data_IF_358117285594
#
_entry.id   IF_358117285594
#
_cell.length_a   1.000
_cell.length_b   1.000
_cell.length_c   1.000
_cell.angle_alpha   90.00
_cell.angle_beta   90.00
_cell.angle_gamma   90.00
#
_symmetry.space_group_name_H-M   'P 1'
#
loop_
_entity.id
_entity.type
_entity.pdbx_description
1 polymer ?
#
# COMPACT_ATOMS: atom_id res chain seq x y z
N UNK A 1 -7.06 9.49 21.47
CA UNK A 1 -5.89 10.13 20.99
C UNK A 1 -5.31 8.63 20.59
N UNK A 2 -4.58 8.47 18.96
CA UNK A 2 -4.16 7.82 18.05
C UNK A 2 -3.12 8.76 17.16
N UNK A 3 -2.13 7.53 16.73
CA UNK A 3 -1.08 7.54 16.08
C UNK A 3 -0.96 6.93 15.34
N UNK A 4 -0.27 7.29 13.72
CA UNK A 4 -0.82 6.06 12.86
C UNK A 4 0.77 5.40 12.71
N UNK A 5 2.04 6.60 12.89
CA UNK A 5 2.94 6.17 12.77
C UNK A 5 3.60 5.32 13.57
N UNK A 6 3.06 5.35 14.80
CA UNK A 6 3.40 3.85 15.86
C UNK A 6 2.82 2.74 15.48
N UNK A 7 1.54 2.86 15.09
CA UNK A 7 0.61 1.40 14.41
C UNK A 7 1.37 0.97 13.72
N UNK A 8 1.99 1.74 12.90
CA UNK A 8 2.93 1.23 11.22
C UNK A 8 4.38 0.66 12.01
N UNK A 9 4.53 1.15 12.67
CA UNK A 9 5.49 0.39 13.30
C UNK A 9 5.83 -0.83 13.81
N UNK A 10 4.94 -0.76 14.77
CA UNK A 10 4.26 -2.29 15.38
C UNK A 10 3.93 -3.06 14.93
N UNK A 11 3.09 -3.00 13.75
CA UNK A 11 2.71 -4.26 12.56
C UNK A 11 4.18 -4.40 11.77
N UNK A 12 5.29 -3.44 11.13
CA UNK A 12 6.18 -3.53 10.47
C UNK A 12 7.56 -3.95 11.09
N UNK A 13 7.48 -4.36 12.67
CA UNK A 13 8.54 -4.55 13.34
C UNK A 13 8.21 -6.23 13.01
N UNK A 14 6.65 -6.48 13.14
CA UNK A 14 6.38 -8.05 13.85
C UNK A 14 6.04 -7.88 15.56
N UNK A 15 6.17 -6.69 15.82
CA UNK A 15 5.78 -6.99 17.16
C UNK A 15 4.21 -7.01 17.80
N UNK A 16 3.61 -6.12 16.84
CA UNK A 16 1.42 -6.73 16.84
C UNK A 16 1.37 -7.68 15.83
N UNK A 17 0.83 -8.68 17.05
CA UNK A 17 0.13 -10.55 16.23
C UNK A 17 -1.17 -9.99 15.58
N UNK A 18 -1.61 -10.57 14.58
CA UNK A 18 -3.07 -10.78 14.05
C UNK A 18 -3.52 -10.33 14.47
N UNK A 19 -4.25 -10.40 15.83
CA UNK A 19 -5.21 -9.61 16.70
C UNK A 19 -4.81 -8.43 16.82
N UNK A 20 -3.71 -7.73 17.58
CA UNK A 20 -3.10 -6.63 17.33
C UNK A 20 -3.57 -6.10 16.39
N UNK A 21 -3.09 -6.56 14.81
CA UNK A 21 -3.06 -5.43 13.71
C UNK A 21 -4.86 -5.72 13.32
N UNK A 22 -5.72 -6.95 13.35
CA UNK A 22 -7.11 -6.06 13.13
C UNK A 22 -8.11 -5.57 14.41
N UNK A 23 -7.28 -5.29 14.95
CA UNK A 23 -7.91 -3.78 16.15
C UNK A 23 -6.83 -2.43 15.57
N UNK A 24 -5.91 -2.39 15.25
CA UNK A 24 -5.42 -1.27 14.66
C UNK A 24 -6.07 -0.91 13.33
N UNK A 25 -6.30 -1.97 12.59
CA UNK A 25 -6.84 -1.77 11.19
C UNK A 25 -8.75 -1.12 11.65
N UNK A 26 -9.39 -1.57 12.67
CA UNK A 26 -10.39 -1.33 12.96
C UNK A 26 -10.15 -0.05 13.36
N UNK A 27 -9.11 0.34 14.29
CA UNK A 27 -8.89 1.53 15.07
C UNK A 27 -8.72 3.01 13.80
N UNK A 28 -7.94 2.19 13.42
CA UNK A 28 -7.04 3.29 12.07
C UNK A 28 -8.31 3.86 11.42
N UNK A 29 -9.67 3.04 10.61
CA UNK A 29 -10.84 3.03 10.26
C UNK A 29 -11.89 3.91 10.82
N UNK A 30 -11.42 3.87 12.41
CA UNK A 30 -13.07 4.37 12.97
C UNK A 30 -12.42 5.92 12.90
N UNK A 31 -11.14 6.14 13.33
CA UNK A 31 -10.84 7.57 14.07
C UNK A 31 -9.54 8.81 13.47
N UNK A 32 -8.95 7.66 11.97
CA UNK A 32 -7.76 8.15 11.19
C UNK A 32 -7.96 8.52 9.61
N UNK A 33 -9.36 7.44 9.46
CA UNK A 33 -9.60 7.24 7.76
C UNK A 33 -10.68 8.64 8.15
N UNK A 34 -10.38 9.84 6.85
CA UNK A 34 -11.09 10.71 6.60
C UNK A 34 -10.87 10.70 4.80
N UNK A 35 -12.33 10.53 3.87
CA UNK A 35 -12.26 10.62 2.85
C UNK A 35 -11.95 11.54 2.05
N UNK A 36 -12.02 12.89 2.72
CA UNK A 36 -12.65 14.06 1.91
C UNK A 36 -10.81 14.82 1.80
N UNK A 37 -10.03 14.17 2.90
CA UNK A 37 -8.67 14.25 3.16
C UNK A 37 -7.45 13.48 2.19
N UNK A 38 -8.55 12.11 1.52
CA UNK A 38 -7.79 11.67 0.71
C UNK A 38 -7.25 10.06 1.45
N UNK A 39 -7.62 9.67 2.59
CA UNK A 39 -7.30 8.46 3.54
C UNK A 39 -6.77 8.44 4.91
N UNK A 40 -5.91 7.87 5.51
CA UNK A 40 -5.66 8.10 6.52
C UNK A 40 -4.73 9.24 7.10
N UNK A 41 -5.27 9.66 8.23
CA UNK A 41 -4.33 10.92 8.49
C UNK A 41 -3.08 10.52 9.95
N UNK A 42 -2.31 11.45 9.97
CA UNK A 42 -1.09 10.98 10.84
C UNK A 42 -1.77 10.82 12.29
N UNK A 43 -2.47 11.43 13.32
CA UNK A 43 -2.97 11.85 14.02
C UNK A 43 -4.83 12.16 13.75
N UNK A 44 -5.30 11.43 15.14
CA UNK A 44 -6.60 12.05 15.71
C UNK A 44 -5.86 14.03 15.66
N UNK A 45 -6.97 14.74 15.85
CA UNK A 45 -6.70 15.85 16.52
C UNK A 45 -6.87 15.68 17.98
N UNK A 46 -5.84 16.55 18.54
CA UNK A 46 -5.80 15.95 20.00
C UNK A 46 -6.35 16.83 20.90
N UNK A 47 -6.96 18.20 20.60
CA UNK A 47 -7.47 19.26 21.46
C UNK A 47 -7.13 20.01 22.12
N UNK A 48 -5.73 19.80 22.04
CA UNK A 48 -4.85 20.29 22.93
C UNK A 48 -3.41 20.68 22.42
N UNK A 49 -2.51 21.51 22.41
CA UNK A 49 -1.36 21.56 22.22
C UNK A 49 -0.39 20.82 23.22
N UNK A 50 0.64 20.05 22.54
CA UNK A 50 1.28 19.50 23.44
C UNK A 50 2.82 19.44 22.81
N UNK A 51 3.81 20.47 22.99
CA UNK A 51 4.84 21.02 22.94
C UNK A 51 5.77 20.22 23.04
N UNK A 52 5.87 19.01 24.20
CA UNK A 52 6.67 18.22 24.59
C UNK A 52 6.75 16.86 22.97
N UNK A 53 6.06 16.91 22.15
CA UNK A 53 5.93 16.38 20.81
C UNK A 53 6.74 16.67 19.35
N UNK A 54 7.41 18.17 19.91
CA UNK A 54 8.50 18.68 18.82
C UNK A 54 7.59 19.34 17.99
N UNK A 55 7.72 19.16 16.99
CA UNK A 55 7.48 20.38 16.06
C UNK A 55 6.38 20.01 15.14
N UNK A 56 5.50 18.42 15.30
CA UNK A 56 4.27 18.39 15.26
C UNK A 56 3.04 19.24 15.12
N UNK A 57 3.31 20.43 16.45
CA UNK A 57 2.53 21.32 16.82
C UNK A 57 2.63 22.75 16.45
N UNK A 58 3.87 22.66 16.03
CA UNK A 58 4.25 23.72 15.09
C UNK A 58 3.42 24.16 13.76
N UNK A 59 2.16 23.28 13.24
CA UNK A 59 1.86 22.93 12.42
C UNK A 59 0.43 23.05 12.82
N UNK A 60 -1.16 23.52 11.99
CA UNK A 60 -2.21 23.51 12.53
C UNK A 60 -3.19 22.11 12.12
N UNK A 61 -3.92 21.46 12.86
CA UNK A 61 -4.41 20.61 12.61
C UNK A 61 -5.01 19.83 11.34
N UNK A 62 -4.54 18.88 10.66
CA UNK A 62 -4.78 18.70 8.99
C UNK A 62 -3.15 19.53 7.74
N UNK A 63 -2.56 19.64 8.53
CA UNK A 63 -1.28 20.53 7.94
C UNK A 63 -0.21 19.31 8.70
N UNK A 64 0.79 19.19 7.07
CA UNK A 64 1.74 18.42 7.34
C UNK A 64 1.87 16.97 8.75
N UNK A 65 3.02 17.00 9.69
CA UNK A 65 2.84 15.92 10.65
C UNK A 65 2.04 16.13 11.61
N UNK A 66 0.94 16.82 11.94
CA UNK A 66 -0.45 17.25 12.71
C UNK A 66 -1.56 16.94 11.89
N UNK A 67 -1.86 15.57 11.51
CA UNK A 67 -2.85 15.27 11.06
C UNK A 67 -3.22 15.53 9.85
N UNK A 68 -2.36 15.69 8.99
CA UNK A 68 -2.07 15.73 7.40
C UNK A 68 -2.70 13.71 6.73
N UNK A 69 -3.26 14.00 6.01
CA UNK A 69 -2.71 12.32 5.14
C UNK A 69 -1.29 12.18 4.52
N UNK A 70 -0.82 12.40 5.63
CA UNK A 70 0.79 12.21 5.21
C UNK A 70 0.90 11.04 4.12
N UNK A 71 1.32 11.28 2.68
CA UNK A 71 1.23 9.76 1.85
C UNK A 71 2.56 8.55 2.03
N UNK A 72 3.81 9.35 2.14
CA UNK A 72 4.77 8.79 2.66
C UNK A 72 4.43 7.74 3.98
N UNK A 73 3.71 7.91 4.81
CA UNK A 73 3.50 7.01 5.88
C UNK A 73 2.12 6.13 5.43
N UNK A 74 1.02 6.88 4.91
CA UNK A 74 0.00 5.63 4.19
C UNK A 74 0.99 4.43 3.83
N UNK A 75 1.81 5.00 2.67
CA UNK A 75 2.05 3.69 1.78
C UNK A 75 2.95 2.76 2.78
N UNK A 76 3.88 3.19 3.79
CA UNK A 76 4.40 2.69 4.71
C UNK A 76 3.32 1.77 5.64
N UNK A 77 2.35 1.64 5.79
CA UNK A 77 1.08 1.13 6.01
C UNK A 77 0.55 0.12 5.60
N UNK A 78 0.42 0.95 4.04
CA UNK A 78 -0.07 -0.54 3.04
C UNK A 78 1.27 -1.73 3.11
N UNK A 79 2.48 -0.96 2.93
CA UNK A 79 3.56 -1.89 3.01
C UNK A 79 3.64 -2.84 4.24
N UNK A 80 3.56 -2.56 5.29
CA UNK A 80 3.05 -3.22 6.46
C UNK A 80 2.06 -4.35 6.87
N UNK A 81 1.12 -3.64 5.97
CA UNK A 81 -0.16 -4.87 5.78
C UNK A 81 -0.17 -5.79 5.18
N UNK A 82 0.61 -5.72 3.96
CA UNK A 82 0.42 -6.73 2.78
C UNK A 82 1.61 -7.69 3.64
N UNK A 83 2.83 -7.46 3.79
CA UNK A 83 3.96 -7.92 4.48
C UNK A 83 2.86 -8.93 5.42
N UNK A 84 2.37 -8.71 6.07
CA UNK A 84 1.75 -9.41 7.50
C UNK A 84 0.25 -10.20 6.82
N UNK A 85 0.24 -10.29 5.88
CA UNK A 85 -1.28 -10.95 5.15
C UNK A 85 -2.07 -10.32 5.26
N UNK A 86 -2.78 -8.62 5.32
CA UNK A 86 -3.64 -8.02 5.68
C UNK A 86 -3.71 -7.43 3.92
N UNK A 87 -4.22 -8.29 3.13
CA UNK A 87 -3.44 -7.86 1.70
C UNK A 87 -5.50 -6.60 1.24
N UNK A 88 -6.32 -7.01 1.98
CA UNK A 88 -7.83 -5.77 1.95
C UNK A 88 -7.01 -4.60 2.24
N UNK A 89 -6.68 -4.32 3.43
CA UNK A 89 -6.58 -3.19 4.28
C UNK A 89 -5.34 -2.45 3.67
N UNK A 90 -4.41 -3.34 3.10
CA UNK A 90 -3.48 -2.90 2.09
C UNK A 90 -3.68 -2.01 1.12
N UNK A 91 -4.24 -2.60 0.27
CA UNK A 91 -4.83 -2.54 -1.48
C UNK A 91 -5.81 -1.39 -0.81
N UNK A 92 -6.39 -1.14 0.26
CA UNK A 92 -7.34 0.00 0.47
C UNK A 92 -6.93 1.39 0.60
N UNK A 93 -5.60 1.15 1.46
CA UNK A 93 -4.80 2.35 1.99
C UNK A 93 -4.22 2.82 0.41
N UNK A 94 -3.67 1.92 -0.30
CA UNK A 94 -3.34 2.10 -2.16
C UNK A 94 -3.93 3.12 -2.69
N UNK A 95 -4.89 2.22 -2.76
CA UNK A 95 -6.23 2.79 -3.81
C UNK A 95 -6.69 3.98 -3.13
N UNK A 96 -7.40 4.62 -2.31
CA UNK A 96 -7.59 5.84 -1.74
C UNK A 96 -6.62 6.97 -2.40
N UNK A 97 -5.19 6.54 -1.51
CA UNK A 97 -3.97 7.45 -1.97
C UNK A 97 -3.80 7.55 -3.39
N UNK A 98 -3.97 7.17 -4.34
CA UNK A 98 -3.74 6.55 -5.99
C UNK A 98 -4.96 7.69 -6.32
N UNK A 99 -6.28 7.38 -5.96
CA UNK A 99 -7.96 7.96 -6.11
C UNK A 99 -7.40 9.49 -5.79
N UNK A 100 -7.16 9.95 -4.57
CA UNK A 100 -7.05 11.10 -4.18
C UNK A 100 -6.02 11.82 -4.87
N UNK A 101 -5.13 11.12 -5.71
CA UNK A 101 -3.94 11.94 -6.18
C UNK A 101 -4.70 12.03 -7.96
N UNK A 102 -4.91 11.12 -8.05
CA UNK A 102 -5.31 10.58 -9.75
C UNK A 102 -6.93 12.31 -10.15
N UNK A 103 -7.56 12.34 -8.67
CA UNK A 103 -8.42 12.79 -8.44
C UNK A 103 -7.86 14.98 -8.86
N UNK A 104 -7.93 15.39 -10.18
CA UNK A 104 -7.23 16.62 -10.24
C UNK A 104 -7.66 17.64 -9.73
N UNK A 105 -8.94 17.83 -9.93
CA UNK A 105 -9.70 18.74 -9.60
C UNK A 105 -9.69 19.06 -8.07
N UNK A 106 -9.48 18.03 -7.17
CA UNK A 106 -9.62 18.46 -5.48
C UNK A 106 -8.02 18.63 -5.12
N UNK A 107 -7.29 17.37 -5.87
CA UNK A 107 -6.00 16.95 -5.35
C UNK A 107 -4.77 18.84 -5.80
N UNK A 108 -5.61 19.19 -7.19
CA UNK A 108 -4.78 20.33 -8.35
C UNK A 108 -3.31 19.98 -8.04
N UNK A 109 -3.29 18.61 -8.55
CA UNK A 109 -1.96 17.92 -7.99
C UNK A 109 -1.93 17.23 -9.50
N UNK A 110 -0.57 17.47 -10.60
CA UNK A 110 -0.56 16.88 -11.36
C UNK A 110 1.29 17.18 -11.65
N UNK A 111 1.55 15.94 -12.04
CA UNK A 111 1.53 14.48 -12.10
C UNK A 111 2.20 14.02 -10.74
N UNK A 112 1.64 12.95 -10.41
CA UNK A 112 1.99 12.49 -8.89
C UNK A 112 1.52 12.23 -7.45
N UNK A 113 2.32 11.76 -6.22
CA UNK A 113 1.84 11.19 -5.47
C UNK A 113 2.22 13.10 -5.00
N UNK A 114 1.48 13.42 -4.29
CA UNK A 114 2.30 14.54 -2.88
C UNK A 114 2.41 14.46 -1.92
N UNK A 115 3.45 14.92 -1.08
CA UNK A 115 4.34 14.68 0.68
C UNK A 115 2.77 14.72 1.17
N UNK A 116 1.74 14.97 0.87
CA UNK A 116 0.67 14.92 1.99
C UNK A 116 -0.54 15.65 1.41
N UNK A 117 -2.17 15.38 1.88
CA UNK A 117 -3.25 15.82 1.54
C UNK A 117 -3.75 16.64 2.63
N UNK A 118 -3.86 17.68 2.63
CA UNK A 118 -5.03 18.95 3.51
C UNK A 118 -6.10 18.37 4.05
N UNK A 119 -7.03 19.24 4.95
CA UNK A 119 -8.31 18.81 4.97
C UNK A 119 -8.93 18.97 4.10
N UNK A 120 -8.85 19.90 2.99
CA UNK A 120 -9.76 20.03 1.78
C UNK A 120 -9.43 18.91 0.99
N UNK A 121 -8.63 17.81 0.46
CA UNK A 121 -7.80 16.88 -0.11
C UNK A 121 -7.25 17.69 -1.25
N UNK A 122 -6.28 19.06 -1.06
CA UNK A 122 -5.43 19.81 -1.92
C UNK A 122 -3.91 18.48 -1.54
N UNK A 123 -3.24 18.66 -2.60
CA UNK A 123 -2.08 17.68 -2.53
C UNK A 123 -1.38 18.99 -2.51
N UNK A 124 -0.13 18.42 -1.34
CA UNK A 124 1.23 19.70 -0.65
C UNK A 124 2.42 19.02 -1.26
N UNK A 125 3.25 19.78 -2.15
CA UNK A 125 4.84 19.60 -2.33
C UNK A 125 5.29 18.39 -2.98
N UNK A 126 4.64 18.89 -4.80
CA UNK A 126 4.89 18.33 -5.91
C UNK A 126 6.06 17.37 -6.03
N UNK A 127 7.29 17.61 -5.24
CA UNK A 127 8.93 17.52 -5.32
C UNK A 127 9.03 15.92 -4.97
N UNK A 128 10.25 15.25 -5.61
CA UNK A 128 10.20 13.93 -5.34
C UNK A 128 10.50 13.15 -3.64
N UNK A 129 8.78 13.24 -3.34
CA UNK A 129 9.27 13.01 -1.54
C UNK A 129 9.51 11.26 -1.77
N UNK A 130 9.28 10.31 -0.21
CA UNK A 130 9.05 9.32 -0.38
C UNK A 130 8.04 7.89 -0.49
N UNK A 131 7.07 9.07 -0.69
CA UNK A 131 5.80 8.61 -1.09
C UNK A 131 5.72 7.65 -2.27
N UNK A 132 6.16 8.15 -3.47
CA UNK A 132 5.79 7.73 -4.70
C UNK A 132 7.43 6.27 -4.43
N UNK A 133 8.43 7.14 -4.34
CA UNK A 133 9.29 5.33 -4.63
C UNK A 133 8.58 4.41 -3.57
N UNK A 134 8.24 4.28 -2.36
CA UNK A 134 7.79 3.62 -1.69
C UNK A 134 6.26 2.61 -2.31
N UNK A 135 5.20 3.67 -2.51
CA UNK A 135 4.41 3.53 -4.07
C UNK A 135 5.22 2.10 -4.82
N UNK A 136 5.67 2.61 -5.62
CA UNK A 136 6.41 1.38 -6.39
C UNK A 136 6.85 0.49 -6.11
N UNK A 137 7.84 0.51 -5.02
CA UNK A 137 8.60 -0.46 -3.79
C UNK A 137 6.97 -1.10 -3.64
N UNK A 138 6.32 -0.91 -2.80
CA UNK A 138 5.20 -1.71 -2.53
C UNK A 138 4.09 -2.94 -3.53
N UNK A 139 4.27 -1.86 -4.74
CA UNK A 139 3.37 -2.89 -5.97
C UNK A 139 4.40 -3.29 -6.49
N UNK A 140 5.88 -3.77 -6.75
CA UNK A 140 6.46 -4.59 -7.10
C UNK A 140 6.83 -5.60 -6.15
N UNK A 141 7.00 -5.20 -5.03
CA UNK A 141 7.45 -6.18 -3.59
C UNK A 141 6.43 -6.74 -3.27
N UNK A 142 5.72 -6.59 -2.97
CA UNK A 142 4.31 -6.97 -1.99
C UNK A 142 3.16 -7.21 -2.66
N UNK A 143 2.35 -6.27 -3.65
CA UNK A 143 1.63 -6.20 -4.84
C UNK A 143 1.84 -7.67 -5.76
N UNK A 144 2.82 -7.39 -6.51
CA UNK A 144 3.44 -8.17 -7.66
C UNK A 144 3.96 -9.55 -6.82
N UNK A 145 4.65 -8.97 -5.38
CA UNK A 145 5.90 -9.99 -4.92
C UNK A 145 6.91 -10.02 -5.64
N UNK A 146 7.27 -9.35 -6.32
CA UNK A 146 8.99 -9.48 -7.25
C UNK A 146 10.16 -9.30 -6.20
N UNK A 147 10.43 -10.31 -5.85
CA UNK A 147 11.91 -10.00 -4.83
C UNK A 147 13.44 -10.54 -5.23
N UNK A 148 14.70 -10.50 -4.98
CA UNK A 148 15.65 -11.15 -4.73
C UNK A 148 15.72 -11.66 -3.27
N UNK A 149 15.73 -13.11 -3.19
CA UNK A 149 15.67 -13.57 -1.79
C UNK A 149 17.36 -14.79 -2.16
N UNK A 150 18.42 -14.66 -1.89
CA UNK A 150 19.20 -15.08 -1.54
C UNK A 150 20.02 -16.00 -2.43
N UNK A 151 19.90 -14.57 -4.02
CA UNK A 151 20.78 -15.25 -5.46
C UNK A 151 19.32 -15.42 -5.97
N UNK A 152 18.19 -15.65 -5.76
CA UNK A 152 17.14 -16.29 -6.47
C UNK A 152 15.96 -14.87 -6.93
N UNK A 153 15.24 -14.54 -7.78
CA UNK A 153 13.99 -14.26 -8.38
C UNK A 153 12.72 -15.00 -7.80
N UNK A 154 12.22 -14.22 -6.87
CA UNK A 154 10.93 -14.58 -6.11
C UNK A 154 10.19 -13.94 -6.56
N UNK A 155 8.78 -14.57 -6.77
CA UNK A 155 7.43 -14.05 -7.05
C UNK A 155 6.47 -14.89 -6.05
N UNK A 156 5.91 -13.57 -5.51
CA UNK A 156 5.07 -14.13 -4.26
C UNK A 156 3.76 -13.42 -4.74
N UNK A 157 2.97 -12.90 -5.28
CA UNK A 157 1.96 -12.07 -5.78
C UNK A 157 0.93 -12.55 -4.73
N UNK A 158 -0.09 -10.84 -4.36
CA UNK A 158 -0.94 -10.88 -3.42
C UNK A 158 -1.81 -9.61 -4.09
N UNK A 159 -2.35 -10.30 -4.64
CA UNK A 159 -3.58 -9.40 -5.77
C UNK A 159 -5.21 -9.50 -5.53
N UNK A 160 -5.37 -8.64 -5.12
CA UNK A 160 -7.02 -8.74 -5.35
C UNK A 160 -8.20 -8.64 -6.55
N UNK A 161 -9.31 -9.39 -6.50
CA UNK A 161 -10.23 -9.49 -8.12
C UNK A 161 -9.88 -8.12 -8.79
N UNK A 162 -9.80 -7.04 -7.89
CA UNK A 162 -10.39 -5.81 -8.86
C UNK A 162 -8.92 -5.68 -9.49
N UNK A 163 -7.72 -6.35 -9.19
CA UNK A 163 -6.40 -5.63 -9.74
C UNK A 163 -6.04 -6.38 -11.21
N UNK A 164 -7.23 -7.10 -11.35
CA UNK A 164 -6.99 -7.73 -13.12
C UNK A 164 -7.87 -7.28 -13.75
N UNK A 165 -7.58 -7.52 -15.32
CA UNK A 165 -8.33 -6.89 -16.35
C UNK A 165 -9.58 -8.14 -16.55
N UNK A 166 -10.36 -7.87 -17.47
CA UNK A 166 -11.33 -8.82 -17.67
C UNK A 166 -10.54 -10.05 -18.21
N UNK A 167 -9.75 -10.09 -18.66
CA UNK A 167 -9.41 -11.93 -19.26
C UNK A 167 -8.52 -12.27 -17.92
N UNK A 168 -8.66 -11.52 -16.60
CA UNK A 168 -8.38 -12.09 -15.42
C UNK A 168 -6.51 -12.12 -15.64
N UNK A 169 -6.10 -11.21 -16.09
CA UNK A 169 -4.72 -11.00 -16.44
C UNK A 169 -4.23 -9.56 -15.47
N UNK A 170 -3.12 -9.70 -14.57
CA UNK A 170 -1.87 -8.94 -14.51
C UNK A 170 -0.42 -8.68 -14.43
N UNK A 171 -0.23 -7.78 -15.26
CA UNK A 171 0.62 -7.63 -15.83
C UNK A 171 1.98 -6.71 -15.18
N UNK A 172 3.27 -7.22 -15.00
CA UNK A 172 4.13 -5.91 -15.23
C UNK A 172 5.33 -6.17 -15.56
N UNK A 173 6.13 -4.97 -16.08
CA UNK A 173 7.43 -4.93 -16.73
C UNK A 173 8.51 -4.26 -15.96
N UNK A 174 9.57 -4.66 -15.29
CA UNK A 174 10.42 -3.89 -14.72
C UNK A 174 11.75 -4.40 -14.91
N UNK A 175 12.95 -3.64 -14.80
CA UNK A 175 14.06 -4.14 -14.26
C UNK A 175 14.36 -4.75 -12.93
N UNK A 176 15.09 -5.64 -13.32
CA UNK A 176 15.59 -6.91 -12.09
C UNK A 176 17.16 -7.15 -12.19
N UNK A 177 17.88 -6.83 -11.52
CA UNK A 177 19.77 -7.71 -11.94
C UNK A 177 19.89 -7.37 -12.96
N UNK A 178 19.82 -6.41 -13.35
CA UNK A 178 20.32 -5.72 -14.90
C UNK A 178 19.33 -6.43 -15.99
N UNK A 179 18.86 -7.14 -16.01
CA UNK A 179 17.22 -7.45 -17.17
C UNK A 179 16.18 -6.68 -16.65
N UNK A 180 15.68 -6.77 -18.03
CA UNK A 180 14.03 -6.49 -18.31
C UNK A 180 13.10 -7.71 -18.17
N UNK A 181 12.43 -8.18 -16.80
CA UNK A 181 11.58 -8.52 -16.59
C UNK A 181 10.26 -8.34 -17.55
N UNK A 182 8.65 -9.09 -17.60
CA UNK A 182 7.77 -9.20 -18.48
C UNK A 182 7.24 -10.37 -17.54
N UNK A 183 6.32 -9.79 -16.45
CA UNK A 183 5.43 -11.27 -15.80
C UNK A 183 3.95 -10.52 -15.80
N UNK A 184 3.70 -12.00 -15.85
CA UNK A 184 2.13 -12.02 -16.30
C UNK A 184 1.19 -13.14 -15.75
N UNK A 185 0.46 -12.81 -14.47
CA UNK A 185 -0.01 -13.36 -13.23
C UNK A 185 -1.28 -13.78 -14.13
N UNK A 186 -1.81 -15.11 -14.34
CA UNK A 186 -3.29 -15.45 -14.66
C UNK A 186 -4.11 -16.04 -13.19
N UNK A 187 -5.23 -14.96 -13.29
CA UNK A 187 -6.25 -15.43 -12.28
C UNK A 187 -7.43 -16.41 -13.04
N UNK A 188 -7.49 -17.65 -11.60
CA UNK A 188 -9.04 -18.24 -12.07
C UNK A 188 -10.09 -17.17 -11.79
N UNK A 189 -10.71 -16.81 -12.48
CA UNK A 189 -11.63 -15.44 -12.17
C UNK A 189 -12.87 -16.06 -11.55
N UNK A 190 -13.40 -17.37 -12.64
CA UNK A 190 -14.34 -17.90 -11.73
C UNK A 190 -14.86 -18.82 -10.32
N UNK A 191 -12.78 -19.53 -10.27
CA UNK A 191 -13.01 -19.48 -8.95
C UNK A 191 -12.46 -18.98 -7.71
N UNK A 192 -13.40 -17.78 -7.45
CA UNK A 192 -12.80 -17.11 -6.24
C UNK A 192 -13.35 -18.32 -5.08
N UNK A 193 -12.71 -18.73 -4.49
CA UNK A 193 -12.99 -19.27 -3.39
C UNK A 193 -11.73 -19.47 -1.83
N UNK A 194 -11.80 -17.97 -1.61
CA UNK A 194 -10.99 -17.36 -0.27
C UNK A 194 -11.86 -17.15 0.24
N UNK A 195 -11.96 -17.10 2.04
CA UNK A 195 -13.19 -16.48 2.50
C UNK A 195 -12.74 -15.15 3.17
N UNK A 196 -11.19 -14.66 2.49
CA UNK A 196 -10.93 -13.13 2.60
C UNK A 196 -10.95 -12.45 1.05
N UNK A 197 -11.20 -13.31 -0.09
CA UNK A 197 -11.29 -12.80 -1.30
C UNK A 197 -10.35 -12.17 -1.89
N UNK A 198 -8.89 -12.90 -1.54
CA UNK A 198 -7.66 -12.61 -2.04
C UNK A 198 -7.65 -13.84 -3.06
N UNK A 199 -6.97 -13.90 -4.32
CA UNK A 199 -6.80 -14.98 -5.19
C UNK A 199 -6.04 -15.42 -4.54
N UNK A 200 -6.08 -16.63 -3.93
CA UNK A 200 -5.02 -17.52 -3.31
C UNK A 200 -4.76 -18.69 -4.41
N UNK A 201 -5.58 -18.57 -5.68
CA UNK A 201 -5.42 -19.62 -6.43
C UNK A 201 -4.52 -18.98 -7.85
N UNK A 202 -3.48 -18.85 -7.72
CA UNK A 202 -2.94 -18.25 -9.51
C UNK A 202 -2.64 -19.78 -10.14
N UNK A 203 -3.21 -19.72 -11.54
CA UNK A 203 -3.06 -20.88 -12.12
C UNK A 203 -2.09 -20.95 -12.94
N UNK A 204 -1.46 -19.46 -13.12
CA UNK A 204 -0.22 -19.37 -14.04
C UNK A 204 0.74 -18.48 -14.40
N UNK A 205 1.74 -18.31 -14.07
CA UNK A 205 2.75 -17.13 -13.89
C UNK A 205 3.56 -17.40 -15.15
N UNK A 206 3.94 -16.60 -16.02
CA UNK A 206 4.95 -16.48 -17.42
C UNK A 206 5.56 -15.28 -16.98
N UNK A 207 6.72 -15.47 -17.56
CA UNK A 207 8.44 -14.55 -17.40
C UNK A 207 9.10 -14.74 -18.39
N UNK A 208 9.39 -13.84 -19.03
CA UNK A 208 10.11 -13.28 -20.45
C UNK A 208 9.14 -14.32 -21.52
N UNK A 209 7.95 -14.76 -21.62
CA UNK A 209 7.12 -15.29 -22.35
C UNK A 209 7.28 -17.04 -21.87
N UNK A 210 8.03 -17.37 -20.91
CA UNK A 210 8.19 -18.87 -20.58
C UNK A 210 7.38 -19.21 -19.58
N UNK A 211 6.13 -19.54 -19.53
CA UNK A 211 5.51 -20.22 -18.60
C UNK A 211 6.38 -21.06 -17.01
N UNK A 212 5.98 -20.62 -15.87
CA UNK A 212 6.68 -21.00 -14.83
C UNK A 212 5.83 -22.36 -14.18
N UNK A 213 6.86 -23.57 -14.22
CA UNK A 213 5.95 -24.46 -13.41
C UNK A 213 6.39 -24.27 -12.12
N UNK A 214 4.75 -24.02 -11.39
CA UNK A 214 4.87 -24.37 -9.86
C UNK A 214 3.33 -25.06 -9.35
N UNK A 215 3.79 -26.24 -8.61
CA UNK A 215 2.50 -26.74 -8.19
C UNK A 215 1.61 -26.13 -7.36
N UNK A 216 2.27 -25.34 -6.25
CA UNK A 216 1.87 -24.46 -5.58
C UNK A 216 1.91 -22.92 -5.35
N UNK A 217 1.15 -22.45 -6.46
CA UNK A 217 1.25 -20.66 -6.88
C UNK A 217 1.44 -19.55 -5.84
N UNK A 218 1.37 -20.31 -4.77
CA UNK A 218 2.25 -18.88 -3.61
C UNK A 218 3.68 -18.20 -3.54
N UNK A 219 4.45 -19.16 -4.40
CA UNK A 219 5.80 -18.47 -4.61
C UNK A 219 6.53 -19.50 -5.37
N UNK A 220 6.62 -18.63 -6.36
CA UNK A 220 7.56 -19.23 -7.73
C UNK A 220 8.79 -18.90 -7.08
N UNK A 221 9.77 -19.22 -7.15
CA UNK A 221 11.75 -19.06 -7.63
C UNK A 221 12.46 -19.51 -8.65
N UNK A 222 13.25 -18.97 -8.96
CA UNK A 222 14.01 -18.90 -10.31
C UNK A 222 15.24 -18.47 -9.83
#
# INVERSE_FOLDING_TARGET
RMMLTSQVFAIMSGTADEKQIKAICNSADKYLYEKKAGGYRLNTDFKEEKFDFGRMFGFAYGEKENGAVFSHMAVMYANALYKRGFIKEGYKVLKNLLDSAMDFESSIMYPGIPEYFDNDGRGLYAYLTGAASWYMLTMITEVFGVRGELGNLVIKPALLPEQFDKDGKAAIKLNFSGRTLKITIHADIDNIQDNNGVYNKIIRVECDGNELESADLKKVVI
#
